data_IF_020802015357
#
_entry.id   IF_020802015357
#
_cell.length_a   1.000
_cell.length_b   1.000
_cell.length_c   1.000
_cell.angle_alpha   90.00
_cell.angle_beta   90.00
_cell.angle_gamma   90.00
#
_symmetry.space_group_name_H-M   'P 1'
#
loop_
_entity.id
_entity.type
_entity.pdbx_description
1 polymer ?
#
# COMPACT_ATOMS: atom_id res chain seq x y z
N UNK A 1 15.63 -13.71 14.22
CA UNK A 1 14.94 -12.64 13.54
C UNK A 1 15.07 -12.16 12.52
N UNK A 2 14.55 -12.06 11.64
CA UNK A 2 14.13 -11.86 10.23
C UNK A 2 14.51 -10.23 10.13
N UNK A 3 15.42 -9.69 9.65
CA UNK A 3 15.80 -8.39 9.42
C UNK A 3 15.12 -8.04 8.33
N UNK A 4 14.11 -6.90 8.93
CA UNK A 4 13.68 -6.43 7.70
C UNK A 4 14.15 -5.10 7.39
N UNK A 5 14.14 -4.06 6.50
CA UNK A 5 14.28 -2.45 6.11
C UNK A 5 13.42 -1.80 5.51
N UNK A 6 13.32 -1.08 5.61
CA UNK A 6 12.41 0.18 5.02
C UNK A 6 13.02 1.31 4.58
N UNK A 7 12.65 1.38 3.38
CA UNK A 7 13.00 2.07 2.33
C UNK A 7 12.44 3.14 2.53
N UNK A 8 12.64 4.47 2.50
CA UNK A 8 12.07 5.92 1.19
C UNK A 8 12.27 5.76 0.43
N UNK A 9 12.02 5.21 -0.96
CA UNK A 9 12.25 5.17 -2.66
C UNK A 9 12.51 6.64 -2.82
N UNK A 10 13.30 7.27 -3.64
CA UNK A 10 13.13 8.38 -4.14
C UNK A 10 12.03 8.22 -5.34
N UNK A 11 11.66 9.85 -6.03
CA UNK A 11 11.08 9.38 -7.54
C UNK A 11 12.11 9.52 -8.42
N UNK A 12 12.22 8.25 -9.25
CA UNK A 12 12.75 8.28 -10.37
C UNK A 12 13.90 6.93 -10.24
N UNK A 13 14.07 7.00 -9.30
CA UNK A 13 14.81 5.43 -8.53
C UNK A 13 14.28 3.97 -9.45
N UNK A 14 14.48 3.25 -9.87
CA UNK A 14 14.00 2.01 -10.09
C UNK A 14 13.93 1.22 -8.75
N UNK A 15 13.10 0.19 -8.91
CA UNK A 15 12.44 -0.83 -7.31
C UNK A 15 13.23 -2.34 -7.84
N UNK A 16 14.50 -2.09 -8.15
CA UNK A 16 15.31 -3.66 -7.93
C UNK A 16 17.10 -2.95 -7.73
N UNK A 17 17.65 -3.62 -7.49
CA UNK A 17 19.16 -4.27 -7.28
C UNK A 17 20.09 -4.11 -8.40
N UNK A 18 19.52 -4.90 -9.40
CA UNK A 18 20.36 -4.93 -10.67
C UNK A 18 20.47 -3.68 -11.54
N UNK A 19 21.53 -3.45 -12.09
CA UNK A 19 21.78 -2.02 -12.86
C UNK A 19 20.64 -1.95 -13.71
N UNK A 20 20.41 -0.98 -14.23
CA UNK A 20 18.83 -0.22 -15.23
C UNK A 20 19.40 0.39 -15.95
N UNK A 21 19.77 0.55 -17.22
CA UNK A 21 20.17 1.88 -18.31
C UNK A 21 20.59 2.90 -17.23
N UNK A 22 19.67 4.03 -17.68
CA UNK A 22 20.22 5.53 -16.89
C UNK A 22 19.71 5.71 -15.58
N UNK A 23 18.36 5.21 -15.47
CA UNK A 23 17.89 5.65 -13.79
C UNK A 23 18.71 4.98 -12.42
N UNK A 24 19.02 5.48 -11.71
CA UNK A 24 19.28 4.99 -10.52
C UNK A 24 18.83 3.69 -9.84
N UNK A 25 18.70 2.84 -8.99
CA UNK A 25 18.44 1.71 -8.19
C UNK A 25 18.39 1.37 -7.23
N UNK A 26 17.76 0.54 -6.42
CA UNK A 26 17.85 0.59 -5.00
C UNK A 26 19.61 0.24 -4.30
N UNK A 27 20.19 -0.36 -4.98
CA UNK A 27 21.72 -0.74 -5.02
C UNK A 27 22.18 1.12 -4.68
N UNK A 28 22.13 1.94 -4.83
CA UNK A 28 22.26 3.58 -4.86
C UNK A 28 21.85 4.18 -3.54
N UNK A 29 21.20 3.52 -2.66
CA UNK A 29 20.41 3.86 -1.71
C UNK A 29 20.94 3.01 -0.24
N UNK A 30 20.99 1.89 -0.55
CA UNK A 30 20.56 0.77 0.57
C UNK A 30 22.24 -0.44 -0.03
N UNK A 31 22.85 -0.19 0.96
CA UNK A 31 24.85 -0.76 0.80
C UNK A 31 24.36 -1.99 1.36
N UNK A 32 23.71 -2.18 2.52
CA UNK A 32 23.05 -3.56 2.92
C UNK A 32 22.57 -4.70 2.18
N UNK A 33 23.92 -5.87 1.82
CA UNK A 33 23.68 -7.15 1.05
C UNK A 33 22.41 -7.85 1.55
N UNK A 34 22.27 -8.68 0.77
CA UNK A 34 20.98 -9.44 1.21
C UNK A 34 19.70 -9.58 1.25
N UNK A 35 19.59 -8.43 1.09
CA UNK A 35 17.89 -8.08 0.69
C UNK A 35 17.37 -7.54 -0.11
N UNK A 36 16.00 -7.97 -0.59
CA UNK A 36 15.62 -7.37 -1.26
C UNK A 36 13.81 -7.43 -1.04
N UNK A 37 13.89 -6.38 -2.28
CA UNK A 37 11.93 -6.00 -2.13
C UNK A 37 11.05 -6.86 -1.99
N UNK A 38 10.23 -6.58 -0.60
CA UNK A 38 9.20 -7.20 -0.75
C UNK A 38 7.68 -6.46 -1.69
N UNK A 39 7.85 -6.60 -2.91
CA UNK A 39 6.84 -6.02 -3.49
C UNK A 39 7.89 -4.67 -4.57
N UNK A 40 7.22 -4.05 -5.69
CA UNK A 40 7.51 -2.83 -6.22
C UNK A 40 6.96 -1.67 -6.19
N UNK A 41 7.65 -0.20 -6.28
CA UNK A 41 6.92 0.89 -6.62
C UNK A 41 7.31 0.98 -8.03
N UNK A 42 6.65 1.89 -9.15
CA UNK A 42 7.29 2.07 -9.80
C UNK A 42 8.46 3.04 -10.71
N UNK A 43 9.04 3.57 -10.67
CA UNK A 43 9.96 4.21 -11.07
C UNK A 43 9.35 6.14 -11.08
N UNK A 44 8.55 6.04 -11.19
CA UNK A 44 8.01 7.62 -10.85
C UNK A 44 7.23 7.45 -10.03
N UNK A 45 6.59 6.59 -9.02
CA UNK A 45 6.30 6.26 -7.65
C UNK A 45 7.21 6.66 -6.44
N UNK A 46 7.06 6.83 -5.55
CA UNK A 46 7.96 7.55 -4.50
C UNK A 46 7.33 6.62 -2.97
N UNK A 47 8.26 6.56 -1.82
CA UNK A 47 7.80 6.25 -0.58
C UNK A 47 7.99 4.47 -0.42
N UNK A 48 7.54 3.88 0.93
CA UNK A 48 8.03 2.92 1.64
C UNK A 48 8.15 1.25 0.79
N UNK A 49 9.76 1.15 0.56
CA UNK A 49 9.55 0.04 0.20
C UNK A 49 10.36 -1.07 0.97
N UNK A 50 9.74 -1.89 1.85
CA UNK A 50 10.07 -3.22 2.35
C UNK A 50 10.96 -4.03 1.82
N UNK A 51 12.30 -4.48 2.29
CA UNK A 51 13.19 -5.20 1.63
C UNK A 51 13.39 -5.99 2.89
N UNK A 52 13.83 -7.45 2.81
CA UNK A 52 13.75 -8.52 4.01
C UNK A 52 14.81 -9.53 2.94
N UNK A 53 15.32 -10.32 3.63
CA UNK A 53 16.55 -11.26 3.26
C UNK A 53 15.59 -12.34 3.24
N UNK A 54 14.75 -12.63 4.47
CA UNK A 54 14.07 -13.16 4.59
C UNK A 54 12.48 -13.88 3.35
N UNK A 55 12.47 -15.20 2.44
CA UNK A 55 11.73 -15.28 1.63
C UNK A 55 10.20 -15.39 1.42
N UNK A 56 9.83 -15.98 2.59
CA UNK A 56 8.57 -16.68 3.33
C UNK A 56 8.06 -15.52 3.40
N UNK A 57 8.88 -14.28 4.50
CA UNK A 57 8.36 -13.27 4.75
C UNK A 57 8.09 -12.25 3.42
N UNK A 58 8.75 -12.41 2.61
CA UNK A 58 8.16 -11.79 1.24
C UNK A 58 7.51 -12.51 0.36
N UNK A 59 6.97 -13.40 0.66
CA UNK A 59 5.89 -14.19 -0.08
C UNK A 59 4.75 -13.75 0.88
N UNK A 60 4.70 -13.85 2.17
CA UNK A 60 3.58 -13.10 3.01
C UNK A 60 3.26 -11.43 2.85
N UNK A 61 4.52 -10.84 2.32
CA UNK A 61 4.14 -9.59 2.16
C UNK A 61 3.25 -9.43 0.61
N UNK A 62 4.14 -9.98 -0.69
CA UNK A 62 3.69 -9.86 -1.90
C UNK A 62 2.37 -10.36 -2.05
N UNK A 63 1.81 -11.44 -1.18
CA UNK A 63 1.00 -12.70 -1.49
C UNK A 63 -0.59 -11.75 -1.68
N UNK A 64 -1.02 -11.48 -2.50
CA UNK A 64 -2.56 -10.99 -2.95
C UNK A 64 -3.42 -11.36 -2.24
N UNK A 65 -3.61 -12.67 -1.55
CA UNK A 65 -4.30 -13.62 -0.70
C UNK A 65 -3.80 -12.92 0.59
N UNK A 66 -2.68 -12.77 1.11
CA UNK A 66 -2.42 -12.08 2.49
C UNK A 66 -3.14 -10.38 2.79
N UNK A 67 -3.51 -9.93 1.35
CA UNK A 67 -4.22 -8.53 1.64
C UNK A 67 -3.53 -7.20 3.11
N UNK A 68 -2.52 -7.63 2.82
CA UNK A 68 -1.54 -5.82 3.74
C UNK A 68 -1.97 -5.10 3.05
N UNK A 69 -2.60 -4.38 3.69
CA UNK A 69 -3.19 -2.68 3.87
C UNK A 69 -1.90 -2.12 3.16
N UNK A 70 -1.97 -1.26 1.80
CA UNK A 70 -1.08 -0.45 1.16
C UNK A 70 -1.90 1.31 1.28
N UNK A 71 -1.41 2.04 2.32
CA UNK A 71 -1.85 3.69 1.98
C UNK A 71 -1.15 4.49 1.23
N UNK A 72 -1.68 4.97 0.36
CA UNK A 72 -0.91 6.09 -1.01
C UNK A 72 -1.62 7.74 -0.18
N UNK A 73 -0.30 8.59 -0.35
CA UNK A 73 -0.86 9.73 -0.23
C UNK A 73 -0.66 10.19 -1.87
N UNK A 74 -1.69 10.86 -2.90
CA UNK A 74 -1.93 10.66 -4.36
C UNK A 74 -1.93 12.12 -4.41
N UNK A 75 -1.35 12.81 -4.50
CA UNK A 75 -2.01 14.57 -5.53
C UNK A 75 -2.37 13.55 -6.93
N UNK A 76 -3.23 14.74 -7.84
CA UNK A 76 -4.23 14.51 -8.59
C UNK A 76 -4.78 15.68 -9.33
N UNK A 77 -4.62 15.85 -10.27
CA UNK A 77 -5.26 16.89 -10.84
C UNK A 77 -6.56 16.93 -11.00
N UNK A 78 -7.56 18.42 -10.59
CA UNK A 78 -8.58 18.59 -10.22
C UNK A 78 -8.78 18.28 -8.92
N UNK A 79 -10.64 18.89 -8.69
CA UNK A 79 -10.80 18.86 -7.41
C UNK A 79 -11.83 17.93 -7.24
N UNK A 80 -12.02 16.62 -6.46
CA UNK A 80 -12.82 15.58 -6.06
C UNK A 80 -13.35 15.75 -5.20
N UNK A 81 -14.74 15.71 -5.55
CA UNK A 81 -15.81 15.54 -4.23
C UNK A 81 -15.94 14.08 -3.72
N UNK A 82 -17.11 14.18 -2.70
CA UNK A 82 -17.25 12.64 -2.59
C UNK A 82 -18.23 11.37 -3.55
N UNK A 83 -18.57 12.23 -3.90
CA UNK A 83 -19.13 11.93 -5.68
C UNK A 83 -18.09 10.98 -6.79
N UNK A 84 -17.68 12.02 -6.89
CA UNK A 84 -16.10 11.28 -7.78
C UNK A 84 -15.54 10.26 -7.13
N UNK A 85 -15.47 10.08 -5.57
CA UNK A 85 -14.75 9.42 -4.67
C UNK A 85 -15.47 7.88 -4.71
N UNK A 86 -16.53 7.86 -4.95
CA UNK A 86 -17.73 6.77 -4.46
C UNK A 86 -17.10 5.57 -5.51
N UNK A 87 -17.04 5.70 -7.18
CA UNK A 87 -16.59 4.57 -7.71
C UNK A 87 -15.35 3.63 -7.42
N UNK A 88 -14.39 4.58 -6.91
CA UNK A 88 -13.38 4.59 -5.98
C UNK A 88 -13.82 3.17 -4.66
N UNK A 89 -14.37 3.81 -4.16
CA UNK A 89 -14.76 2.89 -2.81
C UNK A 89 -15.51 1.75 -3.03
N UNK A 90 -16.40 2.17 -4.27
CA UNK A 90 -17.39 0.75 -5.00
C UNK A 90 -16.36 -0.30 -5.86
N UNK A 91 -15.28 -0.18 -6.10
CA UNK A 91 -14.16 -0.41 -7.27
C UNK A 91 -14.45 -0.48 -8.23
N UNK A 92 -13.94 0.18 -9.17
CA UNK A 92 -14.04 0.46 -10.68
C UNK A 92 -12.78 -0.32 -11.64
N UNK A 93 -13.84 -0.15 -12.96
CA UNK A 93 -13.24 -1.05 -13.96
C UNK A 93 -11.98 -0.07 -14.64
N UNK A 94 -11.22 -1.20 -14.91
CA UNK A 94 -9.85 -0.25 -15.48
C UNK A 94 -9.42 -0.52 -16.76
N UNK A 95 -10.40 -1.77 -17.48
CA UNK A 95 -10.29 -1.68 -19.17
C UNK A 95 -10.14 -3.53 -18.94
N UNK A 96 -8.60 -3.48 -18.11
CA UNK A 96 -8.54 -4.93 -18.44
C UNK A 96 -8.92 -5.92 -16.99
N UNK A 97 -9.51 -5.25 -15.97
CA UNK A 97 -9.98 -5.94 -14.97
C UNK A 97 -10.96 -4.96 -13.89
N UNK A 98 -11.63 -5.15 -12.92
CA UNK A 98 -12.29 -4.77 -12.01
C UNK A 98 -11.77 -4.53 -10.97
N UNK A 99 -10.83 -3.46 -10.48
CA UNK A 99 -10.23 -2.95 -9.19
C UNK A 99 -11.56 -2.91 -8.01
N UNK A 100 -10.87 -4.05 -6.49
CA UNK A 100 -11.36 -4.16 -5.53
C UNK A 100 -11.80 -2.74 -4.95
N UNK A 101 -13.03 -2.40 -4.70
CA UNK A 101 -13.02 -1.47 -3.48
C UNK A 101 -11.69 -1.50 -2.44
N UNK A 102 -11.60 0.28 -2.47
CA UNK A 102 -10.49 1.08 -1.75
C UNK A 102 -10.76 1.84 -0.81
N UNK A 103 -10.45 2.11 0.47
CA UNK A 103 -10.84 3.41 1.30
C UNK A 103 -9.96 4.42 0.16
N UNK A 104 -11.10 5.46 0.47
CA UNK A 104 -10.59 7.01 -0.63
C UNK A 104 -11.11 7.78 0.04
N UNK A 105 -10.54 8.59 0.28
CA UNK A 105 -10.87 10.22 1.51
C UNK A 105 -9.53 11.41 0.73
N UNK A 106 -10.45 12.45 0.41
CA UNK A 106 -10.03 13.72 -0.16
C UNK A 106 -8.99 14.26 1.52
N UNK A 107 -8.04 14.46 1.26
CA UNK A 107 -6.80 14.87 2.54
C UNK A 107 -6.13 16.33 1.97
N UNK A 108 -5.62 17.22 2.85
CA UNK A 108 -4.81 17.75 2.78
C UNK A 108 -3.06 17.44 2.50
N UNK A 109 -2.67 18.29 1.67
CA UNK A 109 -1.12 17.91 1.24
C UNK A 109 -0.34 17.51 3.15
N UNK A 110 -0.17 16.37 3.73
CA UNK A 110 0.73 15.93 4.76
C UNK A 110 2.06 16.90 5.06
N UNK A 111 2.04 17.15 6.17
CA UNK A 111 2.85 17.97 6.93
C UNK A 111 4.12 17.53 6.74
N UNK A 112 4.15 16.00 6.87
CA UNK A 112 5.74 15.91 6.47
C UNK A 112 5.91 15.39 4.91
N UNK A 113 5.41 15.52 4.17
CA UNK A 113 5.64 16.07 2.66
C UNK A 113 7.15 16.92 2.60
N UNK A 114 7.85 15.42 1.69
CA UNK A 114 9.46 16.07 1.03
C UNK A 114 8.47 17.06 -0.19
N UNK A 115 9.82 17.86 -0.78
CA UNK A 115 10.30 18.53 -2.00
C UNK A 115 10.61 16.91 -3.07
N UNK A 116 9.87 17.22 -3.80
CA UNK A 116 10.21 16.20 -4.77
C UNK A 116 11.30 16.69 -5.97
N UNK A 117 11.77 16.07 -6.52
CA UNK A 117 12.99 16.47 -7.27
C UNK A 117 13.19 15.07 -8.29
N UNK A 118 12.90 15.73 -9.83
CA UNK A 118 12.44 17.21 -10.17
C UNK A 118 10.78 17.68 -9.73
N UNK A 119 10.61 18.46 -9.79
CA UNK A 119 9.46 19.13 -9.02
C UNK A 119 8.33 18.71 -10.15
N UNK A 120 6.94 18.58 -9.17
CA UNK A 120 5.66 18.35 -10.29
C UNK A 120 5.58 19.71 -10.89
N UNK A 121 5.24 19.25 -12.42
CA UNK A 121 4.90 20.62 -13.40
C UNK A 121 3.54 20.79 -12.75
N UNK A 122 3.61 22.02 -12.80
CA UNK A 122 2.06 22.68 -12.05
C UNK A 122 1.64 23.18 -13.47
N UNK A 123 0.26 23.15 -13.72
CA UNK A 123 -0.26 23.94 -14.29
C UNK A 123 -0.83 24.88 -13.81
N UNK A 124 -0.94 25.88 -14.10
CA UNK A 124 -1.05 27.22 -13.32
C UNK A 124 -2.81 27.13 -13.32
N UNK A 125 -3.49 27.23 -14.42
CA UNK A 125 -4.72 27.50 -14.17
C UNK A 125 -5.89 25.78 -13.85
N UNK A 126 -4.95 25.10 -13.17
CA UNK A 126 -5.48 23.38 -13.09
C UNK A 126 -5.15 23.11 -11.83
N UNK A 127 -6.47 23.26 -10.80
CA UNK A 127 -6.15 23.00 -9.40
C UNK A 127 -5.73 21.51 -9.15
N UNK A 128 -5.07 21.02 -7.66
CA UNK A 128 -4.60 20.13 -7.39
C UNK A 128 -5.39 19.54 -6.13
N UNK A 129 -5.93 18.29 -5.58
CA UNK A 129 -5.64 18.08 -4.47
C UNK A 129 -4.90 16.50 -4.24
N UNK A 130 -5.13 16.24 -2.64
CA UNK A 130 -4.55 15.16 -2.14
C UNK A 130 -5.72 14.24 -1.32
N UNK A 131 -5.09 13.06 -2.08
CA UNK A 131 -6.35 11.67 -1.36
C UNK A 131 -5.36 10.97 -0.94
N UNK A 132 -6.13 10.18 0.00
CA UNK A 132 -5.50 8.95 1.01
C UNK A 132 -6.01 7.68 0.66
N UNK A 133 -5.45 6.95 -0.02
CA UNK A 133 -6.25 5.91 -0.84
C UNK A 133 -5.41 4.27 -0.14
N UNK A 134 -6.25 3.57 0.37
CA UNK A 134 -5.92 2.46 1.45
C UNK A 134 -6.09 1.08 0.08
N UNK A 135 -5.47 0.25 -0.57
CA UNK A 135 -5.84 -0.87 -1.23
C UNK A 135 -5.36 -2.20 -0.41
N UNK A 136 -5.71 -2.94 -0.77
CA UNK A 136 -5.64 -4.78 0.12
C UNK A 136 -4.97 -5.23 -1.33
N UNK A 137 -4.84 -4.70 -2.50
CA UNK A 137 -4.25 -5.54 -3.63
C UNK A 137 -2.72 -4.78 -4.31
N UNK A 138 -2.30 -5.01 -5.51
CA UNK A 138 -1.12 -4.40 -5.60
C UNK A 138 -0.78 -4.70 -7.02
N UNK A 139 -1.68 -4.32 -7.90
CA UNK A 139 -1.45 -4.63 -10.28
C UNK A 139 -0.57 -3.40 -9.77
N UNK A 140 -0.27 -3.42 -11.34
CA UNK A 140 0.52 -2.92 -11.80
C UNK A 140 0.08 -1.16 -12.39
N UNK A 141 0.78 -0.47 -11.80
CA UNK A 141 0.14 1.39 -11.54
C UNK A 141 -1.09 1.34 -11.66
N UNK A 142 -1.99 0.08 -10.72
CA UNK A 142 -3.13 0.51 -10.51
C UNK A 142 -3.81 1.69 -9.57
N UNK A 143 -3.05 2.49 -8.45
CA UNK A 143 -3.75 3.38 -7.67
C UNK A 143 -3.72 4.72 -8.88
N UNK A 144 -2.62 4.74 -10.17
CA UNK A 144 -2.49 6.06 -11.17
C UNK A 144 -3.80 5.39 -12.27
N UNK A 145 -4.05 4.18 -12.48
CA UNK A 145 -5.35 4.13 -13.21
C UNK A 145 -6.83 3.95 -12.61
N UNK A 146 -6.38 4.19 -11.37
CA UNK A 146 -7.89 4.12 -10.46
C UNK A 146 -8.31 5.41 -10.44
N UNK A 147 -7.18 6.56 -10.15
CA UNK A 147 -7.40 7.87 -10.15
C UNK A 147 -7.84 8.63 -11.71
N UNK A 148 -7.20 7.71 -12.20
CA UNK A 148 -7.50 8.48 -14.10
C UNK A 148 -9.09 8.13 -14.32
N UNK A 149 -9.25 6.97 -14.14
CA UNK A 149 -10.16 6.44 -14.61
C UNK A 149 -11.53 7.01 -13.90
N UNK A 150 -11.82 7.61 -12.39
CA UNK A 150 -12.42 8.33 -11.48
C UNK A 150 -12.44 9.70 -12.52
N UNK A 151 -11.34 10.76 -13.44
CA UNK A 151 -11.77 11.77 -13.79
C UNK A 151 -10.47 12.10 -13.57
N UNK A 152 -9.40 11.85 -12.77
CA UNK A 152 -8.53 12.64 -11.63
C UNK A 152 -7.17 12.31 -11.66
N UNK A 153 -6.47 12.63 -12.89
CA UNK A 153 -5.29 11.69 -13.11
C UNK A 153 -3.96 12.07 -12.16
N UNK A 154 -3.17 11.34 -11.90
CA UNK A 154 -2.17 11.30 -10.52
C UNK A 154 -1.15 11.75 -11.42
N UNK A 155 -0.57 13.06 -10.09
CA UNK A 155 1.00 13.90 -10.35
C UNK A 155 2.07 13.31 -9.71
N UNK A 156 1.61 13.16 -8.04
CA UNK A 156 2.46 12.38 -7.72
C UNK A 156 1.61 11.11 -6.56
N UNK A 157 2.45 10.17 -6.54
CA UNK A 157 2.48 9.14 -5.55
C UNK A 157 3.35 8.74 -4.47
N UNK A 158 3.00 8.67 -3.45
CA UNK A 158 3.85 8.39 -1.78
C UNK A 158 3.49 6.93 -1.54
N UNK A 159 3.29 6.54 -1.40
CA UNK A 159 3.11 4.58 -0.91
C UNK A 159 3.84 5.25 0.72
N UNK A 160 2.99 5.53 1.64
CA UNK A 160 2.91 5.87 3.25
C UNK A 160 3.09 4.38 3.94
N UNK A 161 2.34 3.16 3.33
CA UNK A 161 2.97 2.12 4.45
C UNK A 161 2.35 1.00 3.51
N UNK A 162 3.09 -0.47 4.42
CA UNK A 162 2.81 -2.00 3.94
C UNK A 162 2.26 -2.42 4.89
N UNK A 163 0.83 -2.49 5.40
CA UNK A 163 0.71 -3.24 7.14
C UNK A 163 0.67 -2.74 7.46
N UNK A 164 1.55 -3.13 8.95
CA UNK A 164 1.74 -2.47 10.01
C UNK A 164 3.06 -1.23 9.61
N UNK A 165 4.02 -1.18 8.69
CA UNK A 165 4.96 -0.23 8.68
C UNK A 165 4.71 0.80 7.55
N UNK A 166 5.54 1.77 8.34
CA UNK A 166 4.94 3.55 7.49
C UNK A 166 6.32 3.73 7.21
N UNK A 167 6.13 5.05 6.65
CA UNK A 167 7.37 5.97 6.08
C UNK A 167 7.59 6.73 7.26
N UNK A 168 7.04 6.91 8.77
CA UNK A 168 7.24 7.77 9.56
C UNK A 168 8.74 7.71 9.96
N UNK A 169 9.30 9.23 10.25
CA UNK A 169 10.65 9.38 10.19
C UNK A 169 11.66 9.01 9.30
N UNK A 170 11.73 8.19 8.33
CA UNK A 170 12.46 7.82 7.37
C UNK A 170 12.70 9.00 5.63
N UNK A 171 13.32 10.16 5.67
CA UNK A 171 13.69 10.88 4.73
C UNK A 171 13.89 10.08 3.41
N UNK A 172 13.48 10.78 2.18
CA UNK A 172 13.79 10.43 1.13
C UNK A 172 15.30 9.81 0.55
N UNK A 173 15.56 8.52 -0.03
CA UNK A 173 16.26 7.96 0.07
C UNK A 173 17.14 7.52 1.41
N UNK A 174 16.70 7.41 2.64
CA UNK A 174 17.28 6.82 3.86
C UNK A 174 16.52 5.29 3.82
N UNK A 175 16.88 4.72 4.66
CA UNK A 175 16.26 3.62 5.17
C UNK A 175 17.03 3.60 6.83
N UNK A 176 16.20 2.40 6.90
CA UNK A 176 15.88 1.76 8.71
C UNK A 176 15.81 0.73 8.62
N UNK A 177 16.32 -0.25 9.47
CA UNK A 177 15.73 -1.59 10.45
C UNK A 177 14.73 -1.61 10.98
N UNK A 178 13.80 -2.71 11.12
CA UNK A 178 12.57 -2.63 11.68
C UNK A 178 12.33 -3.72 12.36
N UNK A 179 11.37 -4.47 13.04
CA UNK A 179 10.92 -5.20 13.50
C UNK A 179 9.78 -6.25 12.21
N UNK A 180 9.99 -7.58 12.37
CA UNK A 180 9.49 -8.30 11.00
C UNK A 180 8.63 -8.87 12.19
N UNK A 181 8.50 -9.31 13.73
CA UNK A 181 7.86 -9.86 14.46
C UNK A 181 6.39 -9.48 14.55
N UNK A 182 6.15 -8.29 14.17
CA UNK A 182 4.69 -7.48 13.76
C UNK A 182 3.82 -8.12 13.37
N UNK A 183 4.31 -9.11 12.56
CA UNK A 183 3.42 -9.41 11.44
C UNK A 183 2.91 -10.79 12.47
N UNK A 184 3.66 -11.50 12.92
CA UNK A 184 3.26 -12.72 14.02
C UNK A 184 2.19 -12.27 14.99
N UNK A 185 2.80 -11.35 16.17
CA UNK A 185 1.34 -10.68 16.62
C UNK A 185 0.25 -10.74 16.46
N UNK A 186 -0.05 -10.27 15.04
CA UNK A 186 -1.39 -9.70 13.87
C UNK A 186 -2.14 -10.70 13.74
N UNK A 187 -1.74 -11.68 13.58
CA UNK A 187 -2.03 -13.45 13.29
C UNK A 187 -2.59 -13.99 14.31
N UNK A 188 -2.08 -13.90 15.76
CA UNK A 188 -2.06 -14.62 16.42
C UNK A 188 -3.50 -13.99 17.08
N UNK A 189 -3.55 -12.76 17.28
CA UNK A 189 -4.41 -11.75 17.68
C UNK A 189 -6.37 -11.41 17.34
N UNK A 190 -6.16 -12.10 16.36
CA UNK A 190 -8.02 -12.41 15.83
C UNK A 190 -8.80 -13.00 16.39
N UNK A 191 -9.82 -12.31 17.18
CA UNK A 191 -10.48 -13.26 17.85
C UNK A 191 -11.14 -14.41 17.15
N UNK A 192 -11.16 -15.29 17.32
CA UNK A 192 -12.11 -16.37 16.49
C UNK A 192 -13.07 -16.06 17.00
N UNK A 193 -13.61 -15.90 15.29
CA UNK A 193 -15.06 -15.96 15.37
C UNK A 193 -16.01 -17.43 15.94
N UNK A 194 -16.56 -17.17 17.14
CA UNK A 194 -17.45 -18.58 17.52
C UNK A 194 -18.54 -18.56 16.75
N UNK A 195 -18.52 -19.68 15.64
CA UNK A 195 -19.32 -19.92 15.38
C UNK A 195 -19.07 -22.39 15.91
N UNK A 196 -19.93 -22.35 16.65
CA UNK A 196 -20.53 -24.17 16.65
C UNK A 196 -22.44 -24.00 17.27
N UNK A 197 -22.69 -24.28 16.34
CA UNK A 197 -24.23 -24.99 16.40
C UNK A 197 -24.11 -26.06 17.39
N UNK A 198 -25.41 -25.50 18.75
CA UNK A 198 -25.89 -26.73 19.39
C UNK A 198 -27.14 -27.23 18.30
N UNK A 199 -27.27 -28.19 17.33
CA UNK A 199 -28.81 -28.89 17.45
C UNK A 199 -28.54 -30.23 18.62
N UNK A 200 -29.48 -29.87 19.23
CA UNK A 200 -30.19 -30.65 19.92
C UNK A 200 -30.99 -31.08 19.89
N UNK A 201 -31.68 -32.43 19.36
CA UNK A 201 -32.72 -33.54 19.25
C UNK A 201 -32.55 -34.53 20.02
N UNK A 202 -33.36 -34.96 21.34
CA UNK A 202 -34.29 -36.10 21.25
C UNK A 202 -34.36 -36.07 22.99
N UNK A 203 -35.88 -36.80 23.22
CA UNK A 203 -36.12 -37.18 24.05
C UNK A 203 -36.22 -37.49 25.79
N UNK A 204 -37.48 -37.35 26.28
CA UNK A 204 -37.31 -37.86 27.81
C UNK A 204 -39.06 -37.56 28.40
N UNK A 205 -39.35 -38.73 28.12
CA UNK A 205 -40.64 -39.10 28.60
C UNK A 205 -40.62 -38.45 30.46
N UNK A 206 -42.15 -37.73 30.58
CA UNK A 206 -42.93 -38.63 31.90
C UNK A 206 -44.46 -38.52 31.80
N UNK A 207 -44.64 -39.35 32.18
CA UNK A 207 -46.39 -39.87 33.11
C UNK A 207 -46.82 -38.89 33.71
N UNK A 208 -48.02 -39.32 34.42
CA UNK A 208 -48.77 -38.93 35.07
C UNK A 208 -49.80 -37.23 35.49
N UNK A 209 -51.10 -36.68 35.67
CA UNK A 209 -51.89 -38.18 35.88
C UNK A 209 -53.06 -37.49 35.13
#
# INVERSE_FOLDING_TARGET
>A
MSALILLNKPYGVICQFSPSGKHPTLKDYVDVPGFYPAGRLDTDSEGLVVLTADGGLQHTITDPRHKLAKTYFVQVEGLPDDAALAPLRAGIALGDYRARPAEALLTAPPDWLWSRVPPIRARQAIPTAWLQLTLREGRNRQVRRMTAAAGFPTLRLIRYSVGPWTLAGIEPGNWQYADSSILRYTKDSSPASGHRHAHGRHSGKRRTT
#
